data_IF_035096402775
#
_entry.id   IF_035096402775
#
_cell.length_a   1.000
_cell.length_b   1.000
_cell.length_c   1.000
_cell.angle_alpha   90.00
_cell.angle_beta   90.00
_cell.angle_gamma   90.00
#
_symmetry.space_group_name_H-M   'P 1'
#
loop_
_entity.id
_entity.type
_entity.pdbx_description
1 polymer ?
#
# COMPACT_ATOMS: atom_id res chain seq x y z
N UNK A 1 -35.99 33.85 77.88
CA UNK A 1 -35.88 33.27 79.46
C UNK A 1 -34.90 32.18 79.41
N UNK A 2 -33.93 32.46 79.65
CA UNK A 2 -32.58 32.04 81.13
C UNK A 2 -32.94 30.43 80.72
N UNK A 3 -31.74 29.60 80.70
CA UNK A 3 -30.28 30.28 81.49
C UNK A 3 -29.44 29.17 81.58
N UNK A 4 -28.19 29.30 81.20
CA UNK A 4 -27.14 28.37 80.92
C UNK A 4 -26.82 28.14 82.87
N UNK A 5 -26.03 27.43 83.55
CA UNK A 5 -24.84 26.71 82.71
C UNK A 5 -24.34 25.59 83.77
N UNK A 6 -23.34 24.68 83.24
CA UNK A 6 -21.71 24.41 84.50
C UNK A 6 -21.48 23.19 84.35
N UNK A 7 -19.85 23.35 83.71
CA UNK A 7 -19.17 22.91 84.78
C UNK A 7 -19.05 21.15 85.28
N UNK A 8 -17.99 20.47 84.90
CA UNK A 8 -16.88 20.32 85.75
C UNK A 8 -16.39 19.10 85.57
N UNK A 9 -15.18 18.62 84.68
CA UNK A 9 -14.12 18.31 84.93
C UNK A 9 -13.26 17.18 85.68
N UNK A 10 -12.06 16.95 85.09
CA UNK A 10 -11.29 15.86 85.37
C UNK A 10 -11.34 14.39 85.45
N UNK A 11 -10.37 13.73 84.61
CA UNK A 11 -9.31 13.42 85.16
C UNK A 11 -8.81 12.28 84.41
N UNK A 12 -8.10 12.21 83.90
CA UNK A 12 -5.91 11.52 83.34
C UNK A 12 -6.55 10.54 83.28
N UNK A 13 -6.09 9.64 82.63
CA UNK A 13 -5.12 8.50 82.40
C UNK A 13 -4.48 8.19 80.97
N UNK A 14 -3.23 8.03 81.56
CA UNK A 14 -2.16 8.19 80.18
C UNK A 14 -2.06 6.56 79.83
N UNK A 15 -2.75 6.16 78.94
CA UNK A 15 -1.62 4.83 77.94
C UNK A 15 -1.30 4.92 77.07
N UNK A 16 0.15 4.92 76.88
CA UNK A 16 0.88 4.62 75.82
C UNK A 16 0.60 3.52 74.94
N UNK A 17 -0.09 3.89 73.70
CA UNK A 17 -0.57 3.05 72.78
C UNK A 17 0.17 3.45 71.45
N UNK A 18 1.65 2.73 71.44
CA UNK A 18 2.78 2.96 69.59
C UNK A 18 1.74 3.09 68.64
N UNK A 19 1.14 4.19 68.24
CA UNK A 19 0.89 4.25 66.74
C UNK A 19 2.06 3.72 66.04
N UNK A 20 2.30 2.25 65.68
CA UNK A 20 2.60 2.25 64.23
C UNK A 20 2.18 2.97 63.33
N UNK A 21 2.89 4.23 63.03
CA UNK A 21 3.35 4.69 61.57
C UNK A 21 3.41 3.55 60.20
N UNK A 22 2.63 2.67 59.60
CA UNK A 22 2.62 2.08 58.55
C UNK A 22 2.59 3.62 57.55
N UNK A 23 3.41 3.88 56.85
CA UNK A 23 3.95 4.40 55.66
C UNK A 23 3.52 3.97 54.90
N UNK A 24 2.25 3.60 54.77
CA UNK A 24 1.93 3.45 52.86
C UNK A 24 2.67 4.41 51.78
N UNK A 25 3.97 3.61 51.71
CA UNK A 25 4.71 4.52 50.32
C UNK A 25 3.61 3.86 49.24
N UNK A 26 2.55 4.71 48.92
CA UNK A 26 1.88 4.57 47.57
C UNK A 26 2.86 4.43 46.47
N UNK A 27 3.57 3.28 46.15
CA UNK A 27 4.02 2.89 44.81
C UNK A 27 2.84 3.40 43.81
N UNK A 28 2.91 4.64 43.73
CA UNK A 28 2.25 4.60 42.32
C UNK A 28 3.17 4.26 41.51
N UNK A 29 2.89 3.04 40.30
CA UNK A 29 3.73 3.04 39.31
C UNK A 29 2.83 3.91 38.64
N UNK A 30 3.89 5.25 38.36
CA UNK A 30 3.51 5.68 37.53
C UNK A 30 3.81 4.51 36.05
N UNK A 31 2.95 3.91 35.56
CA UNK A 31 3.28 3.38 34.45
C UNK A 31 3.21 4.23 33.15
N UNK A 32 4.82 5.01 32.95
CA UNK A 32 4.86 5.60 31.95
C UNK A 32 4.65 4.99 30.69
N UNK A 33 3.28 4.66 30.03
CA UNK A 33 3.20 4.39 28.85
C UNK A 33 3.86 5.53 28.31
N UNK A 34 5.29 4.72 27.95
CA UNK A 34 5.72 5.47 27.00
C UNK A 34 5.05 5.30 25.70
N UNK A 35 4.79 6.62 25.51
CA UNK A 35 4.49 6.88 23.97
C UNK A 35 5.63 6.32 22.96
N UNK A 36 5.78 5.09 22.55
CA UNK A 36 6.56 4.57 21.54
C UNK A 36 6.61 6.26 20.57
N UNK A 37 8.28 6.78 20.56
CA UNK A 37 7.89 7.96 19.79
C UNK A 37 7.68 7.18 18.73
N UNK A 38 6.61 7.76 17.60
CA UNK A 38 6.82 6.52 16.22
C UNK A 38 8.27 6.71 15.74
N UNK A 39 9.02 6.06 14.96
CA UNK A 39 10.50 5.95 14.55
C UNK A 39 10.31 6.66 13.65
N UNK A 40 11.02 7.63 13.50
CA UNK A 40 11.84 8.76 12.36
C UNK A 40 12.41 8.15 11.32
N UNK A 41 12.25 8.23 10.12
CA UNK A 41 13.25 7.89 8.82
C UNK A 41 14.07 9.02 8.31
N UNK A 42 14.71 8.61 7.42
CA UNK A 42 15.70 9.31 6.33
C UNK A 42 17.15 9.97 6.93
N UNK A 43 17.11 10.84 6.48
CA UNK A 43 18.60 11.46 7.21
C UNK A 43 18.57 12.29 8.48
N UNK A 44 19.36 11.94 8.88
CA UNK A 44 19.13 12.73 10.70
C UNK A 44 18.56 11.85 11.38
N UNK A 45 17.77 10.81 11.14
CA UNK A 45 16.63 10.01 12.06
C UNK A 45 17.90 8.82 13.16
N UNK A 46 17.50 8.40 14.15
CA UNK A 46 18.05 8.17 14.66
C UNK A 46 18.79 6.60 13.99
N UNK A 47 19.91 5.92 14.36
CA UNK A 47 19.93 4.67 13.79
C UNK A 47 19.07 3.67 14.25
N UNK A 48 18.46 2.84 12.79
CA UNK A 48 17.85 1.69 13.70
C UNK A 48 19.01 0.63 14.11
N UNK A 49 18.32 -0.14 15.09
CA UNK A 49 19.55 -1.63 15.33
C UNK A 49 19.00 -2.47 14.50
N UNK A 50 20.19 -3.14 14.06
CA UNK A 50 19.89 -4.47 13.11
C UNK A 50 19.69 -5.29 13.79
N UNK A 51 19.07 -6.67 13.17
CA UNK A 51 18.01 -6.50 12.26
C UNK A 51 16.73 -5.66 12.55
N UNK A 52 16.48 -4.48 11.27
CA UNK A 52 14.98 -3.89 11.30
C UNK A 52 13.87 -4.63 12.09
N UNK A 53 13.42 -4.32 13.06
CA UNK A 53 12.41 -4.41 13.80
C UNK A 53 11.71 -4.79 13.17
N UNK A 54 10.68 -3.76 11.94
CA UNK A 54 9.69 -3.66 11.37
C UNK A 54 9.44 -4.68 10.19
N UNK A 55 10.67 -4.84 9.87
CA UNK A 55 10.93 -6.05 9.33
C UNK A 55 10.52 -7.89 9.64
N UNK A 56 9.51 -8.07 9.53
CA UNK A 56 9.02 -8.99 9.94
C UNK A 56 8.95 -10.53 9.61
N UNK A 57 9.56 -11.69 10.19
CA UNK A 57 9.06 -12.67 9.58
C UNK A 57 7.89 -13.41 10.60
N UNK A 58 7.17 -13.96 10.18
CA UNK A 58 5.86 -14.72 10.53
C UNK A 58 5.95 -16.22 10.16
N UNK A 59 6.71 -16.67 9.22
CA UNK A 59 7.05 -18.20 8.64
C UNK A 59 8.21 -18.15 8.71
N UNK A 60 8.90 -19.00 8.38
CA UNK A 60 10.60 -19.68 8.10
C UNK A 60 10.82 -19.44 6.87
N UNK A 61 9.54 -19.78 5.96
CA UNK A 61 9.65 -19.04 4.87
C UNK A 61 10.00 -18.06 4.18
N UNK A 62 10.09 -16.79 4.77
CA UNK A 62 10.21 -15.41 4.52
C UNK A 62 11.96 -15.11 5.19
N UNK A 63 12.33 -15.93 6.07
CA UNK A 63 13.70 -15.83 6.65
C UNK A 63 14.77 -15.19 5.53
N UNK A 64 14.49 -16.20 4.52
CA UNK A 64 15.75 -16.10 3.15
C UNK A 64 15.66 -14.42 2.41
N UNK A 65 14.52 -13.63 2.47
CA UNK A 65 14.24 -12.62 2.53
C UNK A 65 14.89 -11.15 2.89
N UNK A 66 14.88 -11.76 4.06
CA UNK A 66 14.79 -10.45 5.12
C UNK A 66 16.71 -10.56 4.99
N UNK A 67 17.24 -8.91 5.38
CA UNK A 67 18.39 -9.12 5.00
C UNK A 67 18.81 -8.44 6.42
N UNK A 68 19.93 -8.63 7.24
CA UNK A 68 20.11 -8.57 8.13
C UNK A 68 20.41 -7.11 8.51
N UNK A 69 20.96 -6.53 7.68
CA UNK A 69 22.06 -5.02 7.83
C UNK A 69 21.09 -4.15 7.12
N UNK A 70 20.04 -4.21 6.75
CA UNK A 70 19.47 -3.04 6.29
C UNK A 70 18.28 -2.61 6.84
N UNK A 71 17.85 -1.64 7.17
CA UNK A 71 17.13 -0.43 7.22
C UNK A 71 15.62 -0.06 5.75
N UNK A 72 14.38 -0.03 6.57
CA UNK A 72 13.62 0.59 6.00
C UNK A 72 14.10 2.43 5.48
N UNK A 73 13.77 3.00 4.89
CA UNK A 73 14.20 4.52 4.82
C UNK A 73 13.03 5.01 4.14
N UNK A 74 12.36 6.52 4.64
CA UNK A 74 12.25 7.14 3.74
C UNK A 74 12.72 8.20 2.90
N UNK A 75 12.68 7.81 1.69
CA UNK A 75 13.29 8.39 0.60
C UNK A 75 12.80 10.12 0.60
N UNK A 76 10.97 10.24 0.35
CA UNK A 76 10.93 11.25 0.25
C UNK A 76 9.53 11.27 1.32
N UNK A 77 8.95 13.03 1.85
CA UNK A 77 7.67 13.03 1.96
C UNK A 77 7.21 14.04 1.68
N UNK A 78 5.96 14.47 1.97
CA UNK A 78 5.00 15.99 1.81
C UNK A 78 4.25 15.56 0.58
N UNK A 79 3.92 14.67 0.15
CA UNK A 79 2.51 14.40 -0.38
C UNK A 79 1.26 14.24 0.08
N UNK A 80 0.19 14.26 -0.67
CA UNK A 80 -1.10 14.29 -0.20
C UNK A 80 -1.50 12.91 -0.04
N UNK A 81 -1.08 12.07 -1.29
CA UNK A 81 -1.56 10.75 -1.57
C UNK A 81 -0.78 10.24 -2.52
N UNK A 82 0.28 9.18 -2.16
CA UNK A 82 1.61 8.89 -2.95
C UNK A 82 0.88 7.67 -3.65
N UNK A 83 1.35 7.46 -4.70
CA UNK A 83 0.74 6.42 -5.44
C UNK A 83 1.30 5.66 -6.57
N UNK A 84 1.00 4.67 -7.24
CA UNK A 84 1.67 4.21 -8.32
C UNK A 84 3.08 3.98 -9.00
N UNK A 85 3.82 3.37 -7.43
CA UNK A 85 5.38 3.48 -7.83
C UNK A 85 5.89 2.62 -9.45
N UNK A 86 6.43 3.10 -9.80
CA UNK A 86 6.80 2.43 -11.41
C UNK A 86 8.78 2.52 -11.61
N UNK A 87 9.33 1.39 -11.88
CA UNK A 87 10.77 1.22 -11.73
C UNK A 87 11.17 1.66 -13.33
N UNK A 88 11.76 2.87 -13.91
CA UNK A 88 12.72 2.57 -14.87
C UNK A 88 13.92 1.84 -14.88
N UNK A 89 14.09 0.41 -15.49
CA UNK A 89 15.04 0.18 -14.85
C UNK A 89 16.75 0.54 -16.03
N UNK A 90 16.24 1.12 -17.55
CA UNK A 90 17.06 1.71 -18.24
C UNK A 90 17.78 3.11 -17.55
N UNK A 91 16.45 4.27 -17.47
CA UNK A 91 16.62 5.21 -16.59
C UNK A 91 17.17 4.82 -15.29
N UNK A 92 17.32 4.36 -15.02
CA UNK A 92 17.67 4.08 -12.96
C UNK A 92 16.91 4.96 -12.44
N UNK A 93 15.45 5.47 -12.43
CA UNK A 93 15.06 6.15 -11.39
C UNK A 93 13.28 5.42 -11.25
N UNK A 94 12.68 5.66 -10.04
CA UNK A 94 11.37 5.82 -9.59
C UNK A 94 10.66 6.71 -10.37
N UNK A 95 9.42 5.98 -11.16
CA UNK A 95 8.35 7.40 -10.78
C UNK A 95 7.11 6.73 -9.62
N UNK A 96 6.04 7.62 -9.52
CA UNK A 96 5.14 7.85 -8.80
C UNK A 96 4.31 8.68 -8.59
N UNK A 97 2.78 8.98 -8.38
CA UNK A 97 2.02 9.63 -8.53
C UNK A 97 1.46 10.51 -7.07
N UNK A 98 1.35 11.96 -7.06
CA UNK A 98 0.62 12.17 -6.08
C UNK A 98 -0.35 12.52 -6.73
N UNK A 99 -1.66 12.13 -6.03
CA UNK A 99 -2.79 11.89 -7.13
C UNK A 99 -3.36 13.22 -6.99
N UNK A 100 -4.11 13.78 -5.50
CA UNK A 100 -4.44 14.99 -5.11
C UNK A 100 -3.41 16.18 -5.95
N UNK A 101 -2.44 16.43 -6.10
CA UNK A 101 -1.68 17.30 -6.17
C UNK A 101 -1.35 17.23 -7.72
N UNK A 102 -2.12 16.03 -8.32
CA UNK A 102 -1.81 16.20 -9.94
C UNK A 102 -0.41 16.19 -10.16
N UNK A 103 0.41 15.83 -9.40
CA UNK A 103 1.71 15.17 -10.22
C UNK A 103 2.07 13.93 -10.13
N UNK A 104 3.20 13.88 -11.42
CA UNK A 104 3.89 12.70 -11.02
C UNK A 104 5.44 13.23 -10.47
N UNK A 105 6.24 12.41 -9.55
CA UNK A 105 7.48 12.93 -9.27
C UNK A 105 8.34 11.58 -9.27
N UNK A 106 9.66 11.97 -9.47
CA UNK A 106 10.74 11.16 -10.02
C UNK A 106 11.62 11.14 -8.86
N UNK A 107 12.40 10.21 -8.66
CA UNK A 107 13.35 9.38 -7.86
C UNK A 107 14.55 8.94 -8.58
N UNK A 108 16.10 9.38 -8.23
CA UNK A 108 16.66 8.79 -8.94
C UNK A 108 17.52 8.22 -8.35
N UNK A 109 18.20 6.92 -8.95
CA UNK A 109 18.99 6.08 -7.99
C UNK A 109 20.39 6.38 -7.69
N UNK A 110 20.65 7.44 -8.87
CA UNK A 110 22.57 7.88 -8.48
C UNK A 110 22.55 8.47 -7.31
N UNK A 111 21.99 10.05 -7.38
CA UNK A 111 21.92 10.73 -6.14
C UNK A 111 20.90 10.93 -5.07
N UNK A 112 19.61 10.33 -5.50
CA UNK A 112 18.51 10.23 -4.53
C UNK A 112 17.80 11.49 -4.68
N UNK A 113 18.09 11.96 -5.67
CA UNK A 113 17.63 13.40 -5.56
C UNK A 113 15.86 13.13 -6.56
N UNK A 114 14.96 13.95 -5.65
CA UNK A 114 13.35 13.91 -6.24
C UNK A 114 12.98 15.69 -6.90
N UNK A 115 12.53 15.27 -8.09
CA UNK A 115 12.15 16.08 -8.91
C UNK A 115 10.18 16.26 -9.36
N UNK A 116 9.78 16.87 -9.46
CA UNK A 116 8.74 17.16 -10.12
C UNK A 116 9.23 16.65 -11.48
N UNK A 117 8.25 15.17 -12.63
CA UNK A 117 8.43 14.57 -13.34
C UNK A 117 7.23 15.08 -14.84
N UNK A 118 6.40 15.78 -13.82
CA UNK A 118 4.96 16.34 -14.40
C UNK A 118 4.07 16.91 -13.46
N UNK A 119 3.54 17.38 -14.03
CA UNK A 119 2.43 18.49 -13.62
C UNK A 119 1.84 19.70 -14.79
N UNK A 120 0.32 19.12 -15.22
CA UNK A 120 -0.56 18.31 -14.65
C UNK A 120 -0.07 16.92 -14.61
N UNK A 121 -0.75 15.92 -14.16
CA UNK A 121 -0.32 14.73 -14.28
C UNK A 121 -1.73 13.80 -14.75
N UNK A 122 -2.95 14.80 -14.66
CA UNK A 122 -4.24 13.86 -15.04
C UNK A 122 -4.70 13.39 -13.87
N UNK A 123 -4.34 13.57 -12.57
CA UNK A 123 -4.41 12.81 -11.18
C UNK A 123 -4.44 11.40 -11.46
N UNK A 124 -2.92 11.24 -12.18
CA UNK A 124 -2.28 10.11 -12.42
C UNK A 124 -2.46 8.87 -11.01
N UNK A 125 -2.33 7.68 -11.15
CA UNK A 125 -2.76 6.68 -9.86
C UNK A 125 -1.61 5.33 -10.62
N UNK A 126 -1.66 4.29 -10.93
CA UNK A 126 -0.81 3.48 -11.15
C UNK A 126 0.25 3.83 -12.28
N UNK A 127 1.52 3.39 -12.32
CA UNK A 127 2.19 3.78 -13.64
C UNK A 127 2.90 2.30 -13.54
N UNK A 128 3.21 1.88 -15.41
CA UNK A 128 3.88 0.69 -15.51
C UNK A 128 4.91 1.51 -16.23
N UNK A 129 5.63 0.49 -16.97
CA UNK A 129 6.28 0.81 -18.18
C UNK A 129 6.17 -0.50 -19.22
N UNK A 130 6.21 -0.44 -20.28
CA UNK A 130 6.47 -1.14 -21.01
C UNK A 130 8.00 -1.44 -21.89
N UNK A 131 8.07 -2.90 -22.55
CA UNK A 131 8.99 -3.08 -22.53
C UNK A 131 9.99 -2.25 -23.64
N UNK A 132 9.00 -1.54 -24.04
CA UNK A 132 10.07 0.19 -24.96
C UNK A 132 10.56 0.65 -24.30
N UNK A 133 10.26 0.47 -22.76
CA UNK A 133 10.52 1.56 -21.46
C UNK A 133 9.83 3.10 -21.78
N UNK A 134 8.84 2.44 -22.53
CA UNK A 134 7.49 4.10 -22.09
C UNK A 134 6.81 4.18 -20.89
N UNK A 135 6.50 4.90 -20.32
CA UNK A 135 5.51 5.06 -19.65
C UNK A 135 4.08 4.90 -19.66
N UNK A 136 3.20 4.49 -19.31
CA UNK A 136 2.20 3.40 -19.19
C UNK A 136 1.47 4.47 -17.92
N UNK A 137 0.46 4.90 -17.61
CA UNK A 137 -0.08 5.98 -16.34
C UNK A 137 -1.91 5.70 -16.66
N UNK A 138 -2.04 5.90 -15.45
CA UNK A 138 -3.62 5.28 -15.27
C UNK A 138 -3.85 6.59 -15.03
N UNK A 139 -5.33 7.49 -15.77
CA UNK A 139 -5.38 8.91 -15.19
C UNK A 139 -6.60 8.61 -14.36
N UNK A 140 -6.71 9.19 -13.46
CA UNK A 140 -8.29 9.30 -12.61
C UNK A 140 -8.81 10.28 -13.22
N UNK A 141 -8.51 12.40 -13.29
CA UNK A 141 -8.83 12.94 -14.01
C UNK A 141 -9.88 13.18 -15.03
N UNK A 142 -8.83 12.00 -16.02
CA UNK A 142 -9.33 12.33 -17.60
C UNK A 142 -10.13 10.51 -17.82
N UNK A 143 -10.19 10.01 -16.69
CA UNK A 143 -10.89 8.69 -17.15
C UNK A 143 -10.41 7.63 -18.28
N UNK A 144 -8.68 7.42 -18.11
CA UNK A 144 -8.06 6.94 -19.12
C UNK A 144 -6.90 6.38 -18.98
N UNK A 145 -6.43 5.79 -19.79
CA UNK A 145 -4.74 5.36 -19.59
C UNK A 145 -3.97 5.35 -21.00
N UNK A 146 -3.31 5.62 -20.53
CA UNK A 146 -2.10 6.62 -21.94
C UNK A 146 -0.81 6.09 -21.78
N UNK A 147 -0.43 6.38 -22.52
CA UNK A 147 1.09 5.81 -22.72
C UNK A 147 2.17 7.25 -23.55
N UNK A 148 3.18 7.78 -22.48
CA UNK A 148 4.04 8.55 -22.69
C UNK A 148 5.10 7.99 -23.54
N UNK A 149 5.03 8.58 -25.09
CA UNK A 149 5.45 8.27 -26.16
C UNK A 149 7.31 8.91 -26.37
N UNK A 150 8.38 8.58 -26.35
CA UNK A 150 9.45 9.19 -26.50
C UNK A 150 10.25 10.39 -26.84
N UNK A 151 9.06 10.52 -27.89
CA UNK A 151 9.12 11.98 -28.65
C UNK A 151 8.05 13.00 -27.72
N UNK A 152 7.76 12.70 -27.15
CA UNK A 152 6.96 13.88 -25.59
C UNK A 152 5.48 13.64 -25.95
N UNK A 153 5.21 12.98 -26.95
CA UNK A 153 3.15 12.92 -27.31
C UNK A 153 2.74 12.20 -26.04
N UNK A 154 1.69 11.85 -26.03
CA UNK A 154 0.70 11.25 -25.33
C UNK A 154 -0.26 10.24 -26.16
N UNK A 155 -0.49 8.97 -26.24
CA UNK A 155 -1.11 8.34 -26.95
C UNK A 155 -2.16 7.84 -25.71
N UNK A 156 -3.19 7.81 -26.00
CA UNK A 156 -4.58 7.79 -25.31
C UNK A 156 -4.60 6.08 -25.64
N UNK A 157 -4.16 5.18 -25.03
CA UNK A 157 -4.84 4.13 -25.05
C UNK A 157 -6.14 2.94 -24.92
N UNK A 158 -7.01 3.90 -23.94
CA UNK A 158 -8.25 3.33 -24.15
C UNK A 158 -9.21 4.50 -23.07
N UNK A 159 -10.38 5.00 -23.21
CA UNK A 159 -10.84 6.01 -22.15
C UNK A 159 -12.09 5.76 -21.94
N UNK A 160 -12.75 4.99 -23.23
CA UNK A 160 -14.29 4.32 -23.62
C UNK A 160 -13.83 2.84 -22.93
N UNK A 161 -15.42 2.43 -23.10
CA UNK A 161 -15.58 0.53 -22.91
C UNK A 161 -17.60 0.77 -23.51
N UNK A 162 -17.34 0.12 -25.05
CA UNK A 162 -18.77 0.09 -25.17
C UNK A 162 -19.69 1.29 -25.31
N UNK A 163 -19.14 2.45 -25.95
CA UNK A 163 -19.56 4.09 -25.82
C UNK A 163 -19.60 4.77 -24.70
N UNK A 164 -19.28 3.98 -23.13
CA UNK A 164 -19.28 4.63 -22.05
C UNK A 164 -17.81 4.96 -22.04
N UNK A 165 -17.92 6.06 -20.80
CA UNK A 165 -16.26 6.74 -20.08
C UNK A 165 -15.80 5.23 -19.61
N UNK A 166 -14.49 4.98 -19.12
CA UNK A 166 -14.19 4.42 -17.95
C UNK A 166 -14.34 5.20 -17.03
N UNK A 167 -14.84 4.09 -15.82
CA UNK A 167 -14.52 4.92 -14.87
C UNK A 167 -14.03 5.87 -13.79
N UNK A 168 -12.28 5.00 -13.45
CA UNK A 168 -11.22 5.83 -13.42
C UNK A 168 -9.99 4.73 -13.05
N UNK A 169 -9.52 4.38 -14.10
CA UNK A 169 -8.55 2.95 -14.25
C UNK A 169 -7.46 3.81 -13.12
N UNK A 170 -7.12 2.73 -12.36
CA UNK A 170 -5.96 2.18 -10.94
C UNK A 170 -4.79 2.04 -11.33
N UNK A 171 -4.56 1.00 -11.50
CA UNK A 171 -3.40 0.32 -11.51
C UNK A 171 -3.16 -0.53 -12.97
N UNK A 172 -2.37 -1.10 -13.18
CA UNK A 172 -1.71 -1.19 -14.80
C UNK A 172 -0.37 -2.70 -14.50
N UNK A 173 -0.45 -3.58 -15.71
CA UNK A 173 0.45 -4.24 -15.53
C UNK A 173 0.77 -4.62 -17.66
N UNK A 174 1.97 -4.75 -17.87
CA UNK A 174 2.46 -5.34 -19.05
C UNK A 174 2.83 -6.50 -19.56
N UNK A 175 2.02 -7.33 -20.43
CA UNK A 175 2.39 -8.89 -20.49
C UNK A 175 3.59 -9.39 -21.63
N UNK A 176 4.10 -10.16 -21.18
CA UNK A 176 5.43 -9.60 -22.00
C UNK A 176 5.98 -10.12 -23.06
N UNK A 177 4.66 -11.04 -23.42
CA UNK A 177 4.67 -12.03 -24.65
C UNK A 177 4.33 -11.22 -26.17
N UNK A 178 2.88 -10.02 -25.57
CA UNK A 178 2.22 -9.47 -26.47
C UNK A 178 2.42 -8.20 -26.47
N UNK A 179 3.23 -7.95 -25.44
CA UNK A 179 2.51 -6.20 -24.70
C UNK A 179 1.04 -5.50 -24.35
N UNK A 180 0.21 -7.04 -24.29
CA UNK A 180 -1.14 -6.28 -24.13
C UNK A 180 -0.71 -5.94 -22.60
N UNK A 181 -1.67 -4.41 -22.45
CA UNK A 181 -1.75 -3.82 -21.20
C UNK A 181 -3.06 -4.06 -20.39
N UNK A 182 -2.66 -4.69 -19.30
CA UNK A 182 -3.93 -4.86 -18.25
C UNK A 182 -4.22 -3.98 -16.99
N UNK A 183 -5.42 -3.46 -16.85
CA UNK A 183 -5.47 -2.35 -15.76
C UNK A 183 -7.01 -3.11 -15.16
N UNK A 184 -7.07 -2.11 -14.07
CA UNK A 184 -8.07 -2.17 -12.95
C UNK A 184 -8.84 -1.12 -13.26
N UNK A 185 -10.41 -0.91 -13.30
CA UNK A 185 -11.12 0.27 -13.00
C UNK A 185 -12.25 0.27 -12.36
N UNK A 186 -11.68 0.83 -10.77
CA UNK A 186 -12.76 0.77 -9.64
C UNK A 186 -13.77 1.73 -9.23
N UNK A 187 -13.32 2.80 -10.02
CA UNK A 187 -13.54 4.20 -9.70
C UNK A 187 -13.62 5.40 -8.71
N UNK A 188 -12.48 4.66 -8.29
CA UNK A 188 -12.40 5.82 -6.82
C UNK A 188 -11.98 7.47 -7.35
N UNK A 189 -11.31 7.32 -8.33
CA UNK A 189 -10.96 8.47 -9.13
C UNK A 189 -12.60 9.78 -9.16
N UNK A 190 -13.40 9.12 -9.27
CA UNK A 190 -14.91 9.60 -9.60
C UNK A 190 -15.64 9.55 -8.40
N UNK A 191 -15.16 9.54 -6.91
CA UNK A 191 -16.25 9.27 -5.84
C UNK A 191 -16.14 10.32 -5.14
N UNK A 192 -15.28 11.70 -5.37
CA UNK A 192 -14.66 12.98 -4.72
C UNK A 192 -14.03 13.89 -5.97
N UNK A 193 -14.13 14.92 -5.61
CA UNK A 193 -13.45 15.67 -6.18
C UNK A 193 -11.80 16.54 -5.52
N UNK A 194 -11.15 15.19 -5.36
CA UNK A 194 -10.18 15.46 -5.01
C UNK A 194 -8.92 14.29 -5.59
N UNK A 195 -9.42 12.99 -5.83
CA UNK A 195 -8.14 12.76 -6.76
C UNK A 195 -8.40 12.31 -7.87
N UNK A 196 -9.48 13.73 -8.42
CA UNK A 196 -10.32 13.36 -9.65
C UNK A 196 -11.34 13.93 -9.90
N UNK A 197 -12.61 13.93 -10.67
CA UNK A 197 -13.36 14.35 -11.03
C UNK A 197 -14.63 13.91 -10.68
N UNK A 198 -15.42 14.16 -9.37
CA UNK A 198 -16.88 13.36 -9.48
C UNK A 198 -17.85 13.34 -10.39
N UNK A 199 -17.87 12.00 -10.45
CA UNK A 199 -19.33 11.59 -11.50
C UNK A 199 -19.80 10.43 -10.88
N UNK A 200 -20.51 9.82 -11.72
CA UNK A 200 -21.14 8.69 -11.30
C UNK A 200 -20.94 7.17 -12.28
N UNK A 201 -20.89 6.38 -11.47
CA UNK A 201 -20.41 5.31 -12.46
C UNK A 201 -20.93 4.87 -13.44
N UNK A 202 -20.32 4.37 -14.84
CA UNK A 202 -21.10 4.37 -16.03
C UNK A 202 -20.72 3.01 -16.46
N UNK A 203 -19.76 2.02 -16.09
CA UNK A 203 -19.60 0.76 -15.96
C UNK A 203 -19.57 0.44 -14.84
N UNK A 204 -20.36 -0.99 -14.76
CA UNK A 204 -19.50 -1.97 -13.76
C UNK A 204 -18.20 -1.99 -13.27
N UNK A 205 -17.76 -1.60 -12.37
CA UNK A 205 -15.83 -2.26 -12.06
C UNK A 205 -15.82 -3.49 -12.41
N UNK A 206 -14.08 -3.21 -13.43
CA UNK A 206 -13.71 -4.39 -13.79
C UNK A 206 -12.40 -4.42 -14.26
N UNK A 207 -11.96 -5.60 -14.62
CA UNK A 207 -10.63 -5.73 -15.11
C UNK A 207 -10.25 -5.88 -16.79
N UNK A 208 -9.64 -4.77 -17.50
CA UNK A 208 -9.63 -4.84 -18.81
C UNK A 208 -8.54 -4.95 -19.09
N UNK A 209 -8.49 -5.49 -20.41
CA UNK A 209 -7.37 -6.15 -21.34
C UNK A 209 -6.78 -5.10 -22.86
N UNK A 210 -6.38 -4.33 -22.98
CA UNK A 210 -5.66 -3.84 -24.22
C UNK A 210 -4.75 -3.98 -24.83
N UNK A 211 -5.20 -4.76 -26.49
CA UNK A 211 -4.85 -5.30 -26.77
C UNK A 211 -3.40 -4.65 -27.29
N UNK A 212 -2.38 -4.88 -28.03
CA UNK A 212 -0.95 -4.38 -27.91
C UNK A 212 -0.82 -3.97 -29.65
N UNK A 213 -1.27 -4.84 -30.43
CA UNK A 213 -1.67 -4.45 -31.87
C UNK A 213 -2.71 -3.85 -32.31
N UNK A 214 -4.09 -3.88 -31.96
CA UNK A 214 -5.23 -3.67 -32.10
C UNK A 214 -5.34 -2.51 -31.65
N UNK A 215 -4.90 -1.96 -30.42
CA UNK A 215 -5.75 -0.94 -29.52
C UNK A 215 -7.20 -1.67 -29.18
N UNK A 216 -7.58 -2.76 -29.37
CA UNK A 216 -9.15 -3.45 -28.87
C UNK A 216 -9.03 -3.88 -27.28
N UNK A 217 -9.90 -2.64 -26.74
CA UNK A 217 -10.80 -2.90 -24.95
C UNK A 217 -11.06 -3.96 -25.35
N UNK A 218 -10.89 -5.00 -23.88
CA UNK A 218 -11.93 -6.06 -23.61
C UNK A 218 -11.89 -6.05 -22.36
N UNK A 219 -13.04 -6.23 -21.48
CA UNK A 219 -13.20 -6.53 -20.56
C UNK A 219 -13.12 -7.95 -20.35
N UNK A 220 -12.40 -8.53 -18.62
CA UNK A 220 -11.67 -9.47 -18.47
C UNK A 220 -12.70 -10.28 -17.78
N UNK A 221 -12.93 -9.62 -16.48
CA UNK A 221 -13.75 -9.66 -15.58
C UNK A 221 -14.69 -8.71 -14.51
N UNK A 222 -16.10 -8.75 -14.66
CA UNK A 222 -16.85 -7.90 -13.53
C UNK A 222 -17.10 -8.34 -12.23
N UNK A 223 -16.19 -9.39 -12.04
CA UNK A 223 -16.69 -10.42 -11.03
C UNK A 223 -15.52 -9.79 -9.60
N UNK A 224 -15.68 -9.26 -9.33
CA UNK A 224 -14.43 -8.14 -8.14
C UNK A 224 -15.74 -6.79 -8.19
N UNK A 225 -15.63 -6.57 -6.52
CA UNK A 225 -16.02 -4.83 -6.65
C UNK A 225 -15.31 -4.32 -7.06
N UNK A 226 -14.68 -4.08 -5.79
CA UNK A 226 -13.23 -3.11 -6.28
C UNK A 226 -12.00 -3.30 -6.57
N UNK A 227 -11.60 -3.69 -8.22
CA UNK A 227 -10.47 -4.12 -8.38
C UNK A 227 -9.46 -3.10 -8.13
N UNK A 228 -8.04 -3.22 -7.31
CA UNK A 228 -7.43 -2.59 -7.08
C UNK A 228 -5.87 -2.53 -7.91
N UNK A 229 -5.21 -3.27 -7.10
CA UNK A 229 -3.71 -3.44 -7.36
C UNK A 229 -3.37 -4.82 -7.94
N UNK A 230 -3.21 -5.06 -8.98
CA UNK A 230 -3.17 -6.23 -10.39
C UNK A 230 -1.47 -6.26 -10.72
N UNK A 231 -1.21 -7.83 -10.74
CA UNK A 231 0.01 -8.34 -10.55
C UNK A 231 -0.22 -9.89 -11.72
N UNK A 232 0.95 -10.43 -12.16
CA UNK A 232 1.33 -11.25 -12.82
C UNK A 232 2.10 -12.32 -12.14
N UNK A 233 1.85 -13.89 -12.11
CA UNK A 233 2.53 -14.62 -11.55
C UNK A 233 3.60 -14.69 -12.05
N UNK A 234 4.84 -15.09 -11.63
CA UNK A 234 5.83 -15.15 -12.43
C UNK A 234 6.02 -15.53 -13.74
N UNK A 235 5.38 -16.79 -13.92
CA UNK A 235 5.59 -17.37 -15.31
C UNK A 235 4.22 -17.10 -16.25
N UNK A 236 3.70 -16.11 -15.78
CA UNK A 236 2.24 -15.33 -16.18
C UNK A 236 1.19 -16.08 -16.33
N UNK A 237 1.00 -17.13 -15.63
CA UNK A 237 -0.45 -17.95 -15.89
C UNK A 237 -1.57 -17.73 -14.85
N UNK A 238 -1.36 -16.32 -13.76
CA UNK A 238 -1.98 -16.43 -13.20
C UNK A 238 -2.12 -15.15 -13.26
N UNK A 239 -3.20 -14.46 -12.89
CA UNK A 239 -3.42 -13.20 -12.70
C UNK A 239 -3.78 -12.52 -11.39
N UNK A 240 -3.64 -12.02 -10.63
CA UNK A 240 -3.64 -11.42 -8.95
C UNK A 240 -4.44 -10.03 -9.03
N UNK A 241 -5.55 -9.55 -8.47
CA UNK A 241 -6.04 -8.50 -8.14
C UNK A 241 -6.34 -8.14 -6.68
N UNK A 242 -6.09 -7.46 -6.38
CA UNK A 242 -6.72 -6.69 -4.52
C UNK A 242 -8.35 -6.32 -4.89
N UNK A 243 -9.40 -6.63 -3.78
CA UNK A 243 -10.38 -6.44 -4.22
C UNK A 243 -10.64 -5.83 -2.85
N UNK A 244 -10.40 -4.29 -3.17
CA UNK A 244 -10.74 -3.11 -1.74
C UNK A 244 -12.10 -2.79 -1.81
N UNK A 245 -13.11 -3.82 -2.43
CA UNK A 245 -14.57 -3.57 -2.29
C UNK A 245 -15.32 -3.30 -0.80
N UNK A 246 -14.72 -3.81 -0.08
CA UNK A 246 -15.02 -3.78 1.45
C UNK A 246 -14.90 -2.31 2.16
N UNK A 247 -14.40 -1.42 1.38
CA UNK A 247 -13.99 0.10 1.76
C UNK A 247 -15.57 0.55 0.96
N UNK A 248 -16.39 -0.15 0.32
CA UNK A 248 -17.62 0.93 0.00
C UNK A 248 -18.93 -0.15 0.06
N UNK A 249 -18.73 -1.54 -0.09
CA UNK A 249 -19.73 -2.40 0.17
C UNK A 249 -19.38 -3.42 1.04
N UNK A 250 -21.03 -3.42 1.67
CA UNK A 250 -21.02 -3.65 3.21
C UNK A 250 -20.77 -5.33 2.83
N UNK A 251 -21.26 -5.97 1.90
CA UNK A 251 -20.94 -7.52 1.81
C UNK A 251 -19.58 -7.87 0.90
N UNK A 252 -18.90 -7.02 0.49
CA UNK A 252 -17.67 -7.38 -0.61
C UNK A 252 -16.69 -7.69 0.67
N UNK A 253 -15.67 -9.00 0.10
CA UNK A 253 -14.72 -9.48 0.74
C UNK A 253 -13.52 -8.02 0.93
N UNK A 254 -12.45 -8.90 1.71
CA UNK A 254 -11.81 -8.30 1.77
C UNK A 254 -9.97 -9.44 1.56
N UNK A 255 -10.33 -9.57 0.09
CA UNK A 255 -8.97 -10.26 0.09
C UNK A 255 -8.09 -9.82 -1.43
N UNK A 256 -7.33 -10.93 -1.73
CA UNK A 256 -6.53 -10.58 -2.98
C UNK A 256 -7.01 -12.11 -3.86
N UNK A 257 -7.91 -11.94 -4.78
CA UNK A 257 -8.27 -13.17 -5.82
C UNK A 257 -7.16 -13.15 -7.19
N UNK A 258 -7.75 -14.57 -7.55
CA UNK A 258 -6.62 -14.82 -8.21
C UNK A 258 -7.48 -15.70 -9.33
N UNK A 259 -7.02 -15.66 -10.46
CA UNK A 259 -7.45 -16.36 -11.99
C UNK A 259 -6.09 -17.00 -12.78
N UNK A 260 -6.94 -18.10 -13.08
CA UNK A 260 -6.02 -18.85 -14.67
C UNK A 260 -5.86 -17.88 -15.86
N UNK A 261 -4.79 -17.45 -16.35
CA UNK A 261 -4.91 -17.23 -17.42
C UNK A 261 -4.84 -18.30 -18.77
N UNK A 262 -6.07 -17.76 -19.27
CA UNK A 262 -6.58 -19.31 -20.47
C UNK A 262 -6.08 -18.77 -21.96
N UNK A 263 -5.67 -19.31 -23.08
CA UNK A 263 -4.94 -18.89 -23.99
C UNK A 263 -4.35 -17.42 -23.78
N UNK A 264 -3.59 -17.59 -23.24
CA UNK A 264 -2.54 -15.65 -22.65
C UNK A 264 -3.70 -14.51 -22.83
N UNK A 265 -4.80 -14.56 -23.09
CA UNK A 265 -5.88 -13.51 -22.84
C UNK A 265 -7.34 -13.59 -22.18
N UNK A 266 -7.47 -15.08 -21.81
CA UNK A 266 -8.86 -14.62 -21.02
C UNK A 266 -8.60 -15.29 -19.77
N UNK A 267 -9.45 -14.90 -18.65
CA UNK A 267 -9.44 -15.29 -17.12
C UNK A 267 -10.26 -16.65 -17.39
N UNK A 268 -10.14 -17.60 -16.86
CA UNK A 268 -10.43 -18.49 -15.43
C UNK A 268 -11.77 -18.12 -14.74
N UNK A 269 -12.04 -19.18 -13.91
CA UNK A 269 -12.69 -18.67 -12.86
C UNK A 269 -11.67 -18.25 -11.64
N UNK A 270 -12.58 -17.28 -11.18
CA UNK A 270 -11.84 -16.53 -10.00
C UNK A 270 -12.17 -17.06 -8.71
N UNK A 271 -10.85 -17.36 -7.81
CA UNK A 271 -11.13 -17.35 -6.59
C UNK A 271 -10.31 -16.84 -5.77
N UNK A 272 -10.63 -16.93 -4.26
CA UNK A 272 -9.78 -16.22 -3.35
C UNK A 272 -8.16 -16.71 -3.50
N UNK A 273 -7.29 -15.59 -3.27
CA UNK A 273 -5.82 -16.36 -3.13
C UNK A 273 -5.58 -15.83 -1.67
N UNK A 274 -5.37 -14.60 -0.91
CA UNK A 274 -5.54 -14.15 0.33
C UNK A 274 -6.39 -13.77 1.01
N UNK A 275 -7.18 -13.97 1.93
CA UNK A 275 -7.77 -12.63 2.82
C UNK A 275 -6.59 -11.85 3.48
N UNK A 276 -7.62 -10.71 3.74
CA UNK A 276 -6.94 -9.94 4.57
C UNK A 276 -7.74 -9.67 5.93
N UNK A 277 -8.38 -10.63 6.25
CA UNK A 277 -8.98 -10.54 7.60
C UNK A 277 -7.45 -11.20 8.18
N UNK A 278 -6.51 -10.47 8.79
CA UNK A 278 -5.20 -11.50 9.45
C UNK A 278 -5.71 -11.76 10.93
N UNK A 279 -5.18 -12.88 11.41
CA UNK A 279 -5.16 -12.88 12.91
C UNK A 279 -3.99 -11.74 13.80
N UNK A 280 -4.67 -11.75 14.83
CA UNK A 280 -3.95 -10.45 15.78
C UNK A 280 -4.58 -9.23 15.72
N UNK A 281 -5.55 -9.51 14.39
CA UNK A 281 -6.15 -7.80 14.21
C UNK A 281 -7.40 -7.58 14.50
N UNK A 282 -8.18 -7.10 15.29
CA UNK A 282 -9.24 -7.37 15.27
C UNK A 282 -10.42 -6.50 14.11
N UNK A 283 -9.60 -5.61 13.26
CA UNK A 283 -10.18 -4.67 11.83
C UNK A 283 -9.31 -5.58 10.99
N UNK A 284 -10.15 -6.14 10.20
CA UNK A 284 -9.42 -6.37 8.87
C UNK A 284 -9.15 -4.94 7.54
N UNK A 285 -8.05 -4.76 7.33
CA UNK A 285 -8.08 -3.82 6.19
C UNK A 285 -7.68 -4.29 4.56
N UNK A 286 -7.33 -3.48 3.75
CA UNK A 286 -7.74 -3.79 2.46
C UNK A 286 -5.72 -3.92 2.16
N UNK A 287 -5.78 -4.95 0.76
CA UNK A 287 -4.83 -4.75 -0.17
C UNK A 287 -5.13 -3.67 -0.88
N UNK A 288 -4.00 -2.83 -1.47
CA UNK A 288 -4.02 -1.86 -2.31
C UNK A 288 -3.07 -2.28 -3.40
N UNK A 289 -2.23 -1.41 -3.87
CA UNK A 289 -1.06 -2.14 -4.92
C UNK A 289 -0.23 -3.07 -4.78
N UNK A 290 -0.24 -4.19 -5.36
CA UNK A 290 0.38 -5.51 -5.29
C UNK A 290 1.48 -6.13 -6.10
N UNK A 291 2.64 -6.60 -6.03
CA UNK A 291 3.58 -7.03 -6.65
C UNK A 291 3.61 -8.51 -6.66
N UNK A 292 4.32 -9.30 -7.56
CA UNK A 292 4.96 -10.65 -7.18
C UNK A 292 6.60 -10.25 -7.32
N UNK A 293 7.08 -11.47 -6.79
CA UNK A 293 8.79 -11.68 -6.76
C UNK A 293 8.94 -12.69 -7.49
N UNK A 294 10.34 -13.34 -7.93
CA UNK A 294 10.66 -14.68 -9.15
C UNK A 294 9.44 -15.97 -8.22
N UNK A 295 9.79 -15.67 -7.03
CA UNK A 295 9.52 -17.40 -6.27
C UNK A 295 7.84 -17.11 -5.99
N UNK A 296 6.88 -16.47 -6.78
CA UNK A 296 6.12 -16.79 -6.76
C UNK A 296 5.25 -15.89 -5.74
N UNK A 297 5.77 -15.22 -4.44
CA UNK A 297 5.46 -14.67 -3.75
C UNK A 297 4.77 -13.08 -3.94
N UNK A 298 3.45 -13.25 -3.47
CA UNK A 298 2.85 -11.69 -3.68
C UNK A 298 2.84 -10.54 -2.18
N UNK A 299 3.66 -10.00 -2.75
CA UNK A 299 3.98 -8.63 -2.01
C UNK A 299 2.50 -7.47 -1.74
N UNK A 300 1.85 -7.54 -0.77
CA UNK A 300 0.59 -6.63 -0.68
C UNK A 300 1.35 -5.26 -0.18
N UNK A 301 0.95 -4.25 -0.47
CA UNK A 301 0.28 -3.06 -0.12
C UNK A 301 -0.60 -3.13 0.70
N UNK A 302 -1.46 -2.30 2.15
CA UNK A 302 -2.01 -2.55 2.94
C UNK A 302 -2.29 -1.53 4.06
N UNK A 303 -3.35 -1.34 4.25
CA UNK A 303 -3.80 -0.37 5.41
C UNK A 303 -4.70 -0.33 6.14
N UNK A 304 -5.23 1.22 6.46
CA UNK A 304 -6.31 1.34 6.78
C UNK A 304 -7.43 0.64 8.54
N UNK A 305 -6.02 0.19 9.09
CA UNK A 305 -5.57 -0.68 10.18
C UNK A 305 -5.32 0.23 11.75
N UNK A 306 -3.96 0.90 11.04
CA UNK A 306 -2.96 1.42 11.82
C UNK A 306 -1.87 0.31 12.46
N UNK A 307 -1.35 0.72 13.42
CA UNK A 307 0.27 0.71 14.12
C UNK A 307 -0.15 -1.18 13.67
N UNK A 308 1.38 -1.89 13.79
CA UNK A 308 1.52 -3.02 13.14
C UNK A 308 0.54 -4.06 12.15
N UNK A 309 -0.48 -3.20 11.29
CA UNK A 309 -0.51 -3.74 10.15
C UNK A 309 -0.40 -2.71 9.38
N UNK A 310 -0.87 -1.79 8.95
CA UNK A 310 -0.41 -0.72 7.88
C UNK A 310 1.09 -1.32 7.43
N UNK A 311 1.40 -1.38 6.12
CA UNK A 311 2.59 -1.17 5.08
C UNK A 311 2.45 -2.61 4.76
N UNK A 312 3.43 -3.45 4.26
CA UNK A 312 3.33 -4.56 3.16
C UNK A 312 3.11 -5.98 4.09
N UNK A 313 1.95 -7.13 3.19
CA UNK A 313 2.05 -7.92 3.40
C UNK A 313 2.64 -9.26 2.66
N UNK A 314 3.36 -10.02 3.09
CA UNK A 314 4.21 -11.10 2.16
C UNK A 314 3.43 -12.36 2.11
N UNK A 315 3.00 -12.43 1.29
CA UNK A 315 1.89 -14.02 0.72
C UNK A 315 2.79 -14.99 0.08
N UNK A 316 3.07 -16.55 0.09
CA UNK A 316 3.78 -17.04 -0.21
C UNK A 316 2.41 -18.18 -1.82
N UNK A 317 3.18 -18.62 -2.58
CA UNK A 317 2.19 -19.06 -3.51
C UNK A 317 0.90 -19.66 -3.06
N UNK A 318 1.09 -20.30 -1.89
CA UNK A 318 -0.49 -21.16 -1.82
C UNK A 318 -1.06 -20.28 -0.93
N UNK A 319 -1.02 -19.07 -0.13
CA UNK A 319 -1.49 -18.02 0.09
C UNK A 319 -1.92 -17.74 1.87
N UNK A 320 -0.71 -18.04 2.00
CA UNK A 320 0.02 -18.22 3.32
C UNK A 320 0.65 -16.89 3.77
N UNK A 321 0.28 -15.90 4.51
CA UNK A 321 0.99 -14.80 5.17
C UNK A 321 2.45 -15.19 6.00
N UNK A 322 3.37 -14.99 5.21
CA UNK A 322 4.61 -15.42 5.66
C UNK A 322 5.43 -14.25 6.48
N UNK A 323 5.24 -13.18 5.57
CA UNK A 323 6.00 -12.06 6.54
C UNK A 323 5.16 -10.69 6.43
N UNK A 324 5.89 -9.26 6.59
CA UNK A 324 5.25 -8.23 6.83
C UNK A 324 6.93 -7.51 7.15
N UNK A 325 5.83 -5.96 6.42
CA UNK A 325 6.97 -4.82 6.66
C UNK A 325 6.35 -3.74 7.19
N UNK A 326 6.23 -3.17 8.50
CA UNK A 326 5.54 -2.60 8.89
C UNK A 326 6.02 -0.93 8.62
N UNK A 327 4.70 0.13 8.22
CA UNK A 327 4.94 1.30 8.34
C UNK A 327 4.60 2.41 8.98
N UNK A 328 5.12 3.61 9.10
CA UNK A 328 3.72 4.29 10.28
C UNK A 328 2.37 4.88 9.75
N UNK A 329 2.71 4.53 8.26
CA UNK A 329 1.54 5.27 7.67
C UNK A 329 0.76 4.24 6.56
N UNK A 330 -0.69 4.09 5.97
CA UNK A 330 -1.21 3.45 4.96
C UNK A 330 -0.08 3.21 3.70
N UNK A 331 0.51 1.75 3.66
CA UNK A 331 0.97 1.58 2.10
C UNK A 331 0.27 1.84 1.31
N UNK A 332 0.12 2.28 0.34
CA UNK A 332 -0.73 2.16 -0.89
C UNK A 332 0.08 1.20 -1.91
N UNK A 333 0.94 1.69 -2.84
CA UNK A 333 1.44 0.49 -3.94
C UNK A 333 2.74 0.17 -3.17
N UNK A 334 3.12 -0.92 -3.85
CA UNK A 334 4.55 -1.60 -3.66
C UNK A 334 5.09 -1.54 -5.32
N UNK A 335 6.46 -1.36 -5.46
CA UNK A 335 7.13 -2.17 -6.75
C UNK A 335 8.34 -2.27 -6.40
N UNK A 336 8.85 -3.37 -7.29
CA UNK A 336 10.43 -3.90 -7.03
C UNK A 336 11.40 -3.07 -8.08
N UNK A 337 12.62 -2.40 -7.48
CA UNK A 337 13.41 -1.57 -8.49
C UNK A 337 15.13 -1.75 -8.41
N UNK A 338 16.05 -1.10 -8.55
CA UNK A 338 17.42 -0.63 -8.12
C UNK A 338 17.85 -2.15 -9.64
N UNK A 339 19.28 -1.77 -9.51
CA UNK A 339 19.86 -2.85 -10.61
C UNK A 339 19.52 -3.92 -10.84
N UNK A 340 19.18 -4.27 -9.14
CA UNK A 340 18.94 -5.86 -9.15
C UNK A 340 17.64 -6.46 -8.85
N UNK A 341 16.72 -5.19 -9.15
CA UNK A 341 15.54 -6.03 -8.47
C UNK A 341 15.12 -6.12 -7.55
N UNK A 342 15.52 -5.89 -6.54
CA UNK A 342 15.75 -6.51 -5.13
C UNK A 342 15.14 -5.10 -4.18
N UNK A 343 15.06 -4.02 -4.62
CA UNK A 343 14.94 -2.83 -3.83
C UNK A 343 12.99 -2.57 -4.04
N UNK A 344 12.49 -2.55 -2.68
CA UNK A 344 11.57 -2.75 -2.61
C UNK A 344 11.05 -1.53 -2.09
N UNK A 345 10.17 -0.57 -3.55
CA UNK A 345 10.00 0.74 -2.93
C UNK A 345 8.17 0.67 -2.32
N UNK A 346 8.17 1.24 -1.84
CA UNK A 346 6.29 1.71 -1.39
C UNK A 346 6.06 2.61 -0.99
N UNK A 347 4.87 3.15 -1.82
CA UNK A 347 4.40 4.36 -1.09
C UNK A 347 3.40 4.41 0.07
N UNK A 348 3.89 5.26 1.00
CA UNK A 348 2.65 5.35 2.01
C UNK A 348 1.72 6.81 1.70
N UNK A 349 0.92 6.98 2.47
CA UNK A 349 0.08 8.04 2.03
C UNK A 349 0.60 9.43 2.05
N UNK A 350 1.45 9.72 2.58
CA UNK A 350 2.33 11.04 2.49
C UNK A 350 3.77 10.68 2.21
N UNK A 351 4.57 9.45 1.73
CA UNK A 351 5.35 9.74 2.09
C UNK A 351 6.15 8.35 0.84
N UNK A 352 7.73 8.29 0.54
CA UNK A 352 8.04 6.99 -0.36
C UNK A 352 8.85 6.78 0.47
N UNK A 353 8.95 5.39 0.72
CA UNK A 353 9.51 4.40 1.40
C UNK A 353 10.58 3.21 0.75
N UNK A 354 12.12 2.70 0.99
CA UNK A 354 12.42 1.86 0.66
C UNK A 354 13.05 0.74 1.10
N UNK A 355 13.55 -0.52 1.26
CA UNK A 355 13.64 -1.56 1.92
C UNK A 355 14.62 -2.36 0.96
N UNK A 356 16.13 -2.73 1.00
CA UNK A 356 16.34 -3.56 0.24
C UNK A 356 15.73 -5.16 0.79
N UNK A 357 15.52 -6.27 -0.30
CA UNK A 357 15.32 -7.01 0.36
C UNK A 357 16.42 -8.17 -0.59
N UNK A 358 16.14 -9.49 -0.13
CA UNK A 358 17.28 -10.68 -1.00
C UNK A 358 15.61 -10.78 -1.54
N UNK A 359 14.66 -10.46 -2.13
CA UNK A 359 13.52 -11.43 -3.22
C UNK A 359 13.57 -10.34 -4.14
N UNK A 360 13.87 -10.75 -5.70
CA UNK A 360 13.58 -10.08 -6.42
C UNK A 360 11.92 -9.82 -7.40
N UNK A 361 12.21 -8.66 -8.11
CA UNK A 361 10.89 -8.58 -8.50
C UNK A 361 10.31 -9.25 -10.24
N UNK A 362 9.19 -10.09 -9.89
CA UNK A 362 9.56 -11.07 -10.80
C UNK A 362 9.19 -9.77 -12.23
N UNK A 363 8.60 -8.86 -12.66
CA UNK A 363 8.22 -8.21 -13.43
C UNK A 363 8.91 -6.81 -13.70
N UNK A 364 9.34 -6.24 -14.95
CA UNK A 364 10.03 -5.08 -15.31
C UNK A 364 9.67 -3.82 -14.45
N UNK A 365 8.07 -3.95 -13.91
CA UNK A 365 8.20 -2.67 -13.34
C UNK A 365 6.50 -2.57 -12.20
#
# INVERSE_FOLDING_TARGET
MKRTPSTDSNSTSISNTRRTFLAATGLSALAAASKALAREYGPGAEPVRYPDPDIVVLDKRFEKYKIGNTPIQRLHTGMLWAEGPAWNGVGRYLVWSDIPNDAQLRWLEEDGHVSTMRRPAGNSNGNTFDWQGRQISCEHGNRRVVRYEHAGDVTVLADSFQGKPLNAPNDAVVHPEDGSIWFTDPGYGILLNYEGNKADLQLKEAVYRIDAKTGKLTKLTDEIFKPNGICFSPDYKRLYVADTGASHYADAPRNIKVWDIVEGTKLGKGREFASMTLDGFEKAGFADGIRADTDGNVWASAGWVGDGYDGVHIFAPDGERIGQIRLPEICSNVCFGGRKRNRLFMTGSQSLYAVYVEARGAHVS
#
